data_IF_614126602205
#
_entry.id   IF_614126602205
#
_cell.length_a   1.000
_cell.length_b   1.000
_cell.length_c   1.000
_cell.angle_alpha   90.00
_cell.angle_beta   90.00
_cell.angle_gamma   90.00
#
_symmetry.space_group_name_H-M   'P 1'
#
loop_
_entity.id
_entity.type
_entity.pdbx_description
1 polymer ?
#
# COMPACT_ATOMS: atom_id res chain seq x y z
N UNK A 1 8.85 -9.06 20.11
CA UNK A 1 7.31 -9.35 20.55
C UNK A 1 6.90 -9.13 19.11
N UNK A 2 6.52 -8.18 18.60
CA UNK A 2 5.75 -7.78 17.49
C UNK A 2 6.12 -8.19 16.09
N UNK A 3 7.57 -8.87 15.97
CA UNK A 3 7.87 -9.30 14.91
C UNK A 3 7.32 -10.82 14.79
N UNK A 4 7.06 -11.26 16.13
CA UNK A 4 6.10 -12.50 15.65
C UNK A 4 4.88 -12.76 15.26
N UNK A 5 3.99 -11.55 15.91
CA UNK A 5 2.82 -11.14 15.45
C UNK A 5 2.65 -11.02 13.54
N UNK A 6 3.39 -9.83 13.39
CA UNK A 6 3.81 -9.60 11.87
C UNK A 6 4.23 -10.91 11.22
N UNK A 7 4.65 -11.79 11.58
CA UNK A 7 5.36 -12.76 10.54
C UNK A 7 4.23 -13.69 11.01
N UNK A 8 3.38 -14.34 12.08
CA UNK A 8 2.42 -14.82 12.15
C UNK A 8 0.62 -14.49 10.76
N UNK A 9 0.85 -13.49 10.90
CA UNK A 9 -0.14 -12.75 10.21
C UNK A 9 0.42 -12.37 8.86
N UNK A 10 1.42 -12.27 8.40
CA UNK A 10 2.26 -12.37 7.25
C UNK A 10 2.11 -13.91 6.32
N UNK A 11 2.37 -14.96 7.16
CA UNK A 11 1.82 -16.36 6.49
C UNK A 11 0.63 -16.95 6.45
N UNK A 12 0.13 -16.20 7.34
CA UNK A 12 -1.79 -16.02 6.98
C UNK A 12 -2.29 -15.73 5.69
N UNK A 13 -2.02 -14.28 5.73
CA UNK A 13 -2.04 -13.64 4.68
C UNK A 13 -1.89 -13.85 3.61
N UNK A 14 -0.61 -14.21 3.11
CA UNK A 14 -0.13 -14.85 1.99
C UNK A 14 -0.63 -16.19 1.12
N UNK A 15 -0.61 -17.30 2.33
CA UNK A 15 -1.68 -18.62 2.01
C UNK A 15 -2.75 -18.05 2.08
N UNK A 16 -3.87 -17.32 1.84
CA UNK A 16 -4.93 -16.60 1.77
C UNK A 16 -4.36 -16.61 0.36
N UNK A 17 -3.95 -15.54 0.09
CA UNK A 17 -3.80 -14.36 -1.36
C UNK A 17 -3.18 -15.64 -2.42
N UNK A 18 -2.35 -16.19 -2.21
CA UNK A 18 -2.05 -17.47 -2.99
C UNK A 18 -3.36 -18.34 -3.84
N UNK A 19 -4.43 -18.62 -2.79
CA UNK A 19 -5.13 -19.42 -3.35
C UNK A 19 -6.49 -18.68 -3.75
N UNK A 20 -6.75 -17.28 -3.67
CA UNK A 20 -7.51 -16.34 -4.31
C UNK A 20 -7.06 -15.89 -5.98
N UNK A 21 -5.95 -15.81 -6.01
CA UNK A 21 -4.98 -15.91 -7.56
C UNK A 21 -5.16 -16.99 -7.96
N UNK A 22 -4.96 -18.37 -7.01
CA UNK A 22 -4.85 -19.65 -7.89
C UNK A 22 -6.32 -19.65 -8.67
N UNK A 23 -8.15 -19.51 -7.74
CA UNK A 23 -8.73 -19.31 -8.03
C UNK A 23 -9.25 -18.50 -9.50
N UNK A 24 -8.82 -17.06 -9.51
CA UNK A 24 -9.11 -16.28 -10.50
C UNK A 24 -8.07 -16.48 -12.19
N UNK A 25 -7.14 -17.36 -11.61
CA UNK A 25 -6.04 -17.92 -12.99
C UNK A 25 -7.01 -19.01 -13.74
N UNK A 26 -7.70 -20.12 -13.02
CA UNK A 26 -8.65 -21.48 -13.26
C UNK A 26 -9.85 -20.37 -13.70
N UNK A 27 -10.37 -19.27 -13.61
CA UNK A 27 -11.23 -18.89 -14.64
C UNK A 27 -11.18 -18.38 -15.83
N UNK A 28 -9.62 -18.44 -16.07
CA UNK A 28 -8.86 -17.85 -17.35
C UNK A 28 -8.27 -16.33 -17.26
N UNK A 29 -8.12 -15.47 -15.81
CA UNK A 29 -8.47 -14.48 -15.99
C UNK A 29 -6.35 -14.54 -16.15
N UNK A 30 -6.33 -13.42 -17.47
CA UNK A 30 -4.89 -12.96 -17.91
C UNK A 30 -3.54 -12.20 -17.05
N UNK A 31 -2.96 -12.67 -17.05
CA UNK A 31 -1.31 -12.06 -16.22
C UNK A 31 -1.59 -10.70 -16.06
N UNK A 32 -2.42 -9.92 -17.50
CA UNK A 32 -2.06 -8.52 -17.48
C UNK A 32 -3.19 -7.95 -16.92
N UNK A 33 -4.40 -8.82 -16.77
CA UNK A 33 -5.23 -8.13 -15.61
C UNK A 33 -5.29 -8.46 -14.44
N UNK A 34 -4.49 -9.82 -13.93
CA UNK A 34 -3.45 -9.46 -12.51
C UNK A 34 -2.73 -8.05 -12.12
N UNK A 35 -1.96 -7.72 -13.38
CA UNK A 35 -1.16 -6.65 -13.12
C UNK A 35 -2.30 -5.60 -12.93
N UNK A 36 -3.18 -5.38 -13.48
CA UNK A 36 -4.04 -4.20 -13.56
C UNK A 36 -4.36 -4.07 -12.16
N UNK A 37 -5.11 -5.28 -11.62
CA UNK A 37 -5.73 -5.36 -10.59
C UNK A 37 -4.63 -4.54 -8.93
N UNK A 38 -3.96 -5.69 -9.38
CA UNK A 38 -2.77 -5.06 -7.79
C UNK A 38 -2.00 -3.36 -8.26
N UNK A 39 -2.22 -2.84 -9.29
CA UNK A 39 -1.77 -1.71 -9.16
C UNK A 39 -2.32 -0.43 -9.03
N UNK A 40 -3.89 -0.71 -8.99
CA UNK A 40 -5.08 -0.32 -9.08
C UNK A 40 -5.36 -0.23 -6.98
N UNK A 41 -5.05 -1.86 -6.58
CA UNK A 41 -4.82 -2.28 -5.36
C UNK A 41 -4.07 -0.99 -4.48
N UNK A 42 -2.85 -0.95 -5.28
CA UNK A 42 -1.54 -0.16 -4.64
C UNK A 42 -2.04 1.09 -4.93
N UNK A 43 -2.69 1.52 -5.57
CA UNK A 43 -2.97 3.61 -5.71
C UNK A 43 -4.21 3.63 -4.94
N UNK A 44 -5.36 2.82 -4.83
CA UNK A 44 -5.99 3.53 -3.44
C UNK A 44 -5.48 3.06 -2.31
N UNK A 45 -4.73 2.26 -1.70
CA UNK A 45 -4.31 1.93 -0.64
C UNK A 45 -2.90 3.04 -0.09
N UNK A 46 -2.25 3.73 -1.43
CA UNK A 46 -1.00 4.68 -1.25
C UNK A 46 -2.59 6.03 -0.91
N UNK A 47 -3.30 6.32 -1.54
CA UNK A 47 -4.20 7.46 -1.43
C UNK A 47 -5.05 7.28 -0.35
N UNK A 48 -5.47 6.31 0.29
CA UNK A 48 -6.26 6.37 1.51
C UNK A 48 -4.61 6.71 2.91
N UNK A 49 -3.52 5.89 2.83
CA UNK A 49 -2.37 6.15 3.61
C UNK A 49 -2.14 7.93 3.49
N UNK A 50 -1.81 8.35 2.26
CA UNK A 50 -1.63 9.18 2.53
C UNK A 50 -2.60 10.67 3.17
N UNK A 51 -4.15 10.16 2.20
CA UNK A 51 -4.83 11.06 3.39
C UNK A 51 -4.52 11.29 4.61
N UNK A 52 -5.12 9.90 5.41
CA UNK A 52 -5.15 9.59 6.68
C UNK A 52 -3.88 10.23 7.08
N UNK A 53 -2.82 10.45 6.19
CA UNK A 53 -1.60 10.81 7.11
C UNK A 53 -1.48 12.09 7.19
N UNK A 54 -1.86 12.47 6.16
CA UNK A 54 -1.89 14.44 5.91
C UNK A 54 -2.73 14.66 6.72
N UNK A 55 -4.03 14.05 7.41
CA UNK A 55 -5.38 14.41 8.24
C UNK A 55 -4.35 14.48 9.49
N UNK A 56 -3.99 13.15 9.97
CA UNK A 56 -3.15 13.04 11.49
C UNK A 56 -2.06 13.98 11.43
N UNK A 57 -1.36 14.17 10.64
CA UNK A 57 -0.61 15.29 10.67
C UNK A 57 -0.59 16.95 11.05
N UNK A 58 -1.47 17.20 10.50
CA UNK A 58 -2.42 18.56 10.27
C UNK A 58 -2.87 18.39 11.88
N UNK A 59 -3.81 17.19 12.67
CA UNK A 59 -4.33 17.54 13.65
C UNK A 59 -3.26 17.41 14.84
N UNK A 60 -2.05 16.69 14.70
CA UNK A 60 -1.12 16.66 15.63
C UNK A 60 -0.40 17.69 15.58
N UNK A 61 -0.32 18.50 14.71
CA UNK A 61 0.17 19.54 14.21
C UNK A 61 -0.05 20.89 14.98
N UNK A 62 -1.95 21.30 15.12
CA UNK A 62 -2.61 22.12 15.86
C UNK A 62 -2.37 21.56 17.49
N UNK A 63 -2.61 20.74 17.90
CA UNK A 63 -2.21 20.03 18.76
C UNK A 63 -1.08 20.44 19.67
N UNK A 64 -0.17 20.61 18.86
CA UNK A 64 1.37 20.87 19.93
C UNK A 64 1.49 21.87 19.07
N UNK A 65 1.00 22.86 18.31
CA UNK A 65 1.02 24.20 17.94
C UNK A 65 0.44 25.28 19.02
N UNK A 66 -0.96 24.36 19.59
CA UNK A 66 -1.61 25.89 20.73
C UNK A 66 -0.97 25.82 22.03
N UNK A 67 -0.34 25.18 22.28
CA UNK A 67 0.25 25.74 24.09
C UNK A 67 1.41 26.80 23.45
N UNK A 68 2.20 26.80 22.33
CA UNK A 68 3.14 27.88 22.29
C UNK A 68 2.12 29.35 21.73
N UNK A 69 2.19 29.65 22.74
CA UNK A 69 1.80 31.08 23.16
C UNK A 69 3.13 32.04 21.82
N UNK A 70 2.32 32.77 20.68
CA UNK A 70 3.26 33.69 19.70
C UNK A 70 4.12 32.98 18.94
N UNK A 71 3.75 31.54 18.01
CA UNK A 71 3.95 30.75 17.03
C UNK A 71 2.40 31.06 15.98
N UNK A 72 2.52 31.50 14.95
CA UNK A 72 1.88 31.33 13.76
C UNK A 72 1.90 30.06 12.94
N UNK A 73 1.29 29.52 13.04
CA UNK A 73 0.93 28.24 12.88
C UNK A 73 0.74 28.47 11.16
N UNK A 74 2.18 28.82 10.33
CA UNK A 74 1.97 28.90 8.65
C UNK A 74 1.48 27.88 8.28
N UNK A 75 0.62 27.04 8.08
CA UNK A 75 0.35 25.99 7.35
C UNK A 75 1.13 26.01 5.80
N UNK A 76 2.03 25.38 5.50
CA UNK A 76 2.92 25.81 4.02
C UNK A 76 2.00 24.81 3.21
N UNK A 77 0.98 24.95 2.68
CA UNK A 77 0.28 24.58 1.66
C UNK A 77 1.14 23.70 0.51
N UNK A 78 1.90 24.35 -0.21
CA UNK A 78 2.93 23.54 -1.53
C UNK A 78 3.43 22.59 -0.55
N UNK A 79 4.02 23.00 0.68
CA UNK A 79 4.82 21.56 1.55
C UNK A 79 3.89 20.12 1.81
N UNK A 80 2.93 20.34 2.18
CA UNK A 80 2.07 19.18 2.23
C UNK A 80 1.36 18.98 0.93
N UNK A 81 1.37 19.89 -0.33
CA UNK A 81 0.97 19.44 -1.53
C UNK A 81 2.46 18.29 -1.96
N UNK A 82 3.17 18.67 -1.73
CA UNK A 82 4.89 18.32 -2.17
C UNK A 82 4.87 16.67 -1.85
N UNK A 83 4.63 16.79 -0.05
CA UNK A 83 4.44 15.54 0.39
C UNK A 83 3.17 14.63 -0.09
N UNK A 84 2.16 15.04 -0.35
CA UNK A 84 1.04 14.79 -1.05
C UNK A 84 1.46 13.40 -2.08
N UNK A 85 1.90 14.20 -2.69
CA UNK A 85 2.49 13.99 -4.69
C UNK A 85 3.54 12.94 -3.96
N UNK A 86 4.84 13.53 -3.04
CA UNK A 86 5.83 12.31 -2.68
C UNK A 86 5.46 11.29 -2.65
N UNK A 87 4.29 10.73 -1.61
CA UNK A 87 3.81 9.64 -1.10
C UNK A 87 3.05 8.89 -2.12
N UNK A 88 2.29 9.71 -2.88
CA UNK A 88 1.59 8.62 -3.96
C UNK A 88 2.96 8.16 -4.82
N UNK A 89 3.81 9.32 -5.39
CA UNK A 89 4.83 8.64 -6.21
C UNK A 89 5.57 7.43 -5.52
N UNK A 90 5.88 7.28 -3.85
CA UNK A 90 6.83 6.76 -3.40
C UNK A 90 6.10 5.40 -3.15
N UNK A 91 4.39 5.50 -3.00
CA UNK A 91 3.17 4.29 -2.78
C UNK A 91 3.55 3.98 -4.33
N UNK A 92 3.06 4.10 -5.60
CA UNK A 92 3.68 3.67 -7.08
C UNK A 92 4.76 3.08 -7.20
N UNK A 93 5.90 3.30 -6.32
CA UNK A 93 7.29 2.94 -6.67
C UNK A 93 7.27 1.67 -5.95
N UNK A 94 6.55 1.63 -4.49
CA UNK A 94 7.02 0.35 -3.73
C UNK A 94 5.91 -0.50 -4.01
N UNK A 95 5.24 -0.34 -4.84
CA UNK A 95 4.02 -1.40 -6.11
C UNK A 95 4.56 -1.96 -6.91
N UNK A 96 5.40 -1.19 -7.70
CA UNK A 96 5.92 -1.77 -8.56
C UNK A 96 7.01 -3.63 -8.64
N UNK A 97 7.49 -3.23 -6.95
CA UNK A 97 8.16 -4.91 -6.88
C UNK A 97 7.05 -5.62 -6.58
N UNK A 98 5.87 -5.77 -5.59
CA UNK A 98 5.03 -6.81 -5.62
C UNK A 98 4.15 -6.96 -7.08
N UNK A 99 3.99 -6.11 -7.61
CA UNK A 99 3.27 -6.09 -8.75
C UNK A 99 4.31 -6.89 -9.82
N UNK A 100 5.31 -6.94 -9.62
CA UNK A 100 6.48 -7.46 -10.56
C UNK A 100 6.53 -8.95 -10.16
N UNK A 101 6.93 -8.96 -8.88
CA UNK A 101 6.68 -10.51 -8.00
C UNK A 101 5.16 -11.32 -8.35
N UNK A 102 3.95 -10.69 -8.43
CA UNK A 102 3.11 -11.44 -8.53
C UNK A 102 2.35 -11.56 -10.11
N UNK A 103 3.51 -11.31 -10.78
CA UNK A 103 2.74 -11.05 -12.64
C UNK A 103 4.14 -12.53 -12.86
N UNK A 104 5.38 -12.62 -11.90
CA UNK A 104 6.25 -13.65 -12.14
C UNK A 104 6.50 -14.86 -11.55
N UNK A 105 5.03 -14.84 -10.69
CA UNK A 105 4.68 -16.00 -9.89
C UNK A 105 4.04 -17.18 -11.19
N UNK A 106 5.01 -17.67 -11.79
CA UNK A 106 4.74 -18.86 -12.48
C UNK A 106 3.43 -19.70 -11.97
N UNK A 107 2.64 -19.24 -12.66
CA UNK A 107 1.80 -20.79 -13.10
C UNK A 107 1.72 -21.96 -12.97
N UNK A 108 2.95 -21.88 -13.41
CA UNK A 108 3.63 -23.75 -14.03
C UNK A 108 4.39 -24.04 -12.52
N UNK A 109 4.54 -23.20 -11.33
CA UNK A 109 4.69 -24.06 -10.49
C UNK A 109 3.75 -24.64 -9.68
N UNK A 110 2.38 -23.55 -9.71
CA UNK A 110 1.18 -23.85 -8.75
C UNK A 110 0.68 -24.99 -9.66
N UNK A 111 1.00 -25.70 -10.87
CA UNK A 111 0.07 -26.68 -11.49
C UNK A 111 1.01 -27.99 -10.87
N UNK A 112 2.47 -27.52 -10.38
CA UNK A 112 3.79 -28.91 -10.53
C UNK A 112 2.76 -29.17 -8.72
N UNK A 113 2.34 -28.68 -8.29
CA UNK A 113 1.86 -29.65 -6.54
C UNK A 113 0.40 -29.44 -6.80
N UNK A 114 -0.19 -30.77 -7.73
CA UNK A 114 -0.79 -31.43 -7.32
C UNK A 114 -0.38 -32.65 -6.27
#
# INVERSE_FOLDING_TARGET
>A
VSLFGIVNTLVLSITERTAEIGMLRAIGTTQRQIRRIVRWEAVITALIGGLTGAGLGILLSIVFTRPLDGFRLAIPIPTIVGLVILSGVAGVLAAVLPARRAARLDVLKALAYE
#
